data_IF_176475730340
#
_entry.id   IF_176475730340
#
_cell.length_a   1.000
_cell.length_b   1.000
_cell.length_c   1.000
_cell.angle_alpha   90.00
_cell.angle_beta   90.00
_cell.angle_gamma   90.00
#
_symmetry.space_group_name_H-M   'P 1'
#
loop_
_entity.id
_entity.type
_entity.pdbx_description
1 polymer ?
#
# COMPACT_ATOMS: atom_id res chain seq x y z
N UNK A 1 39.44 65.50 -36.77
CA UNK A 1 38.95 67.37 -36.76
C UNK A 1 37.11 66.65 -36.37
N UNK A 2 36.27 66.91 -36.09
CA UNK A 2 34.88 66.37 -36.02
C UNK A 2 34.18 65.93 -34.80
N UNK A 3 33.75 67.06 -33.63
CA UNK A 3 33.21 66.44 -32.59
C UNK A 3 32.15 66.73 -32.64
N UNK A 4 31.12 65.75 -31.26
CA UNK A 4 29.53 65.49 -31.50
C UNK A 4 29.13 64.66 -30.51
N UNK A 5 28.80 65.89 -29.33
CA UNK A 5 28.44 64.95 -28.02
C UNK A 5 27.16 65.05 -27.97
N UNK A 6 26.29 64.19 -27.02
CA UNK A 6 24.97 64.62 -26.04
C UNK A 6 24.25 63.57 -26.08
N UNK A 7 23.73 64.01 -24.64
CA UNK A 7 22.33 62.73 -24.30
C UNK A 7 22.55 61.96 -23.05
N UNK A 8 22.14 62.62 -21.93
CA UNK A 8 21.43 61.71 -21.29
C UNK A 8 20.06 61.92 -20.97
N UNK A 9 19.20 61.03 -20.39
CA UNK A 9 18.87 60.13 -19.24
C UNK A 9 18.57 58.93 -18.97
N UNK A 10 19.11 58.01 -18.13
CA UNK A 10 17.82 56.88 -17.20
C UNK A 10 17.38 56.00 -18.35
N UNK A 11 17.94 54.78 -17.88
CA UNK A 11 17.07 53.65 -17.22
C UNK A 11 17.75 52.35 -17.35
N UNK A 12 18.28 51.52 -16.30
CA UNK A 12 17.99 50.25 -16.00
C UNK A 12 19.28 49.38 -17.05
N UNK A 13 20.24 49.08 -16.13
CA UNK A 13 20.55 47.44 -16.71
C UNK A 13 20.67 46.58 -15.28
N UNK A 14 20.71 45.79 -15.11
CA UNK A 14 20.71 44.89 -13.78
C UNK A 14 21.78 43.69 -14.62
N UNK A 15 22.43 43.46 -13.70
CA UNK A 15 24.00 42.56 -13.69
C UNK A 15 23.49 41.45 -13.27
N UNK A 16 22.31 41.14 -13.15
CA UNK A 16 22.12 38.87 -12.84
C UNK A 16 23.39 38.44 -13.61
N UNK A 17 24.02 38.20 -12.90
CA UNK A 17 25.23 36.64 -13.10
C UNK A 17 24.90 35.86 -12.04
N UNK A 18 23.80 35.05 -12.71
CA UNK A 18 23.60 33.83 -11.88
C UNK A 18 24.15 32.90 -11.81
N UNK A 19 24.32 32.33 -10.67
CA UNK A 19 25.31 31.14 -10.34
C UNK A 19 24.24 29.96 -10.51
N UNK A 20 24.66 29.01 -11.46
CA UNK A 20 23.03 28.18 -11.70
C UNK A 20 24.33 26.85 -11.79
N UNK A 21 25.00 26.68 -10.68
CA UNK A 21 25.54 25.37 -11.02
C UNK A 21 25.96 24.63 -9.34
N UNK A 22 25.21 24.00 -9.01
CA UNK A 22 24.78 22.82 -7.91
C UNK A 22 23.81 21.95 -8.10
N UNK A 23 23.03 22.38 -9.25
CA UNK A 23 22.35 21.00 -9.84
C UNK A 23 22.59 19.47 -9.88
N UNK A 24 23.95 19.48 -10.77
CA UNK A 24 24.41 18.64 -11.21
C UNK A 24 24.89 17.20 -10.29
N UNK A 25 25.37 18.29 -9.24
CA UNK A 25 26.20 16.81 -7.91
C UNK A 25 25.09 16.44 -7.47
N UNK A 26 23.78 17.10 -6.93
CA UNK A 26 22.89 16.48 -6.21
C UNK A 26 21.80 15.27 -7.09
N UNK A 27 21.94 16.07 -8.20
CA UNK A 27 21.14 14.66 -9.46
C UNK A 27 21.83 12.92 -9.43
N UNK A 28 23.13 13.64 -9.19
CA UNK A 28 24.37 12.62 -9.23
C UNK A 28 24.68 11.27 -7.97
N UNK A 29 24.35 12.44 -7.01
CA UNK A 29 23.92 11.94 -5.81
C UNK A 29 23.14 10.91 -5.47
N UNK A 30 21.73 11.42 -6.21
CA UNK A 30 20.36 11.14 -5.91
C UNK A 30 20.41 9.44 -6.76
N UNK A 31 21.15 9.70 -7.80
CA UNK A 31 21.17 8.17 -8.81
C UNK A 31 21.93 7.53 -8.44
N UNK A 32 23.32 7.84 -7.63
CA UNK A 32 24.27 6.45 -6.94
C UNK A 32 23.39 6.12 -5.38
N UNK A 33 22.56 6.64 -5.12
CA UNK A 33 21.65 6.24 -4.15
C UNK A 33 20.80 5.06 -3.60
N UNK A 34 20.27 5.16 -5.89
CA UNK A 34 19.09 4.50 -6.24
C UNK A 34 20.22 3.22 -6.84
N UNK A 35 21.09 3.03 -7.73
CA UNK A 35 22.30 1.76 -7.97
C UNK A 35 22.50 1.02 -6.28
N UNK A 36 22.65 1.80 -5.68
CA UNK A 36 23.67 0.80 -4.29
C UNK A 36 21.90 -0.23 -3.30
N UNK A 37 20.93 0.07 -4.24
CA UNK A 37 19.54 -0.74 -3.41
C UNK A 37 19.56 -2.14 -4.63
N UNK A 38 19.88 -2.09 -5.59
CA UNK A 38 19.39 -2.98 -6.75
C UNK A 38 20.40 -4.03 -6.87
N UNK A 39 21.86 -3.92 -6.41
CA UNK A 39 22.92 -5.30 -6.17
C UNK A 39 22.60 -6.44 -5.46
N UNK A 40 21.96 -6.70 -4.49
CA UNK A 40 21.48 -7.89 -4.30
C UNK A 40 20.37 -8.12 -4.19
N UNK A 41 20.59 -9.32 -5.54
CA UNK A 41 19.16 -10.02 -5.90
C UNK A 41 18.93 -11.70 -4.93
N UNK A 42 18.20 -12.12 -5.60
CA UNK A 42 16.91 -12.46 -6.04
C UNK A 42 16.15 -13.98 -5.83
N UNK A 43 14.92 -14.02 -6.03
CA UNK A 43 14.55 -14.93 -6.47
C UNK A 43 13.82 -16.10 -5.10
N UNK A 44 12.16 -15.65 -4.84
CA UNK A 44 11.16 -16.79 -5.39
C UNK A 44 9.44 -15.99 -5.00
N UNK A 45 9.15 -17.37 -5.50
CA UNK A 45 7.86 -17.24 -6.24
C UNK A 45 7.17 -16.91 -5.18
N UNK A 46 5.80 -16.25 -5.19
CA UNK A 46 4.58 -16.09 -5.28
C UNK A 46 3.45 -14.94 -5.83
N UNK A 47 2.51 -15.34 -6.07
CA UNK A 47 1.29 -13.90 -6.05
C UNK A 47 0.56 -13.84 -4.74
N UNK A 48 0.72 -12.96 -4.61
CA UNK A 48 -0.12 -12.51 -3.15
C UNK A 48 -0.35 -11.47 -2.68
N UNK A 49 -1.42 -10.59 -3.03
CA UNK A 49 -1.93 -9.53 -2.90
C UNK A 49 -1.63 -8.84 -1.59
N UNK A 50 -1.29 -7.67 -1.39
CA UNK A 50 -1.64 -7.16 0.01
C UNK A 50 -2.76 -6.67 -0.20
N UNK A 51 -3.94 -7.30 -0.10
CA UNK A 51 -5.06 -5.91 1.09
C UNK A 51 -4.46 -5.73 2.35
N UNK A 52 -3.91 -4.42 2.42
CA UNK A 52 -4.05 -3.69 3.95
C UNK A 52 -4.46 -1.81 3.63
N UNK A 53 -5.74 -1.77 3.74
CA UNK A 53 -6.42 -1.30 4.76
C UNK A 53 -5.39 -0.23 5.91
N UNK A 54 -5.63 0.94 5.79
CA UNK A 54 -5.75 1.66 6.83
C UNK A 54 -4.90 1.51 7.51
N UNK A 55 -3.53 2.66 7.29
CA UNK A 55 -3.13 2.96 7.91
C UNK A 55 -3.26 4.60 7.97
N UNK A 56 -3.84 5.04 8.85
CA UNK A 56 -4.29 6.41 9.56
C UNK A 56 -2.81 6.76 9.96
N UNK A 57 -1.54 7.06 8.82
CA UNK A 57 -0.66 7.97 9.57
C UNK A 57 -0.85 9.07 8.96
N UNK A 58 -0.81 9.80 10.10
CA UNK A 58 -0.68 11.66 10.48
C UNK A 58 0.83 11.92 9.45
N UNK A 59 0.54 12.16 8.40
CA UNK A 59 1.45 12.98 7.18
C UNK A 59 1.12 14.08 7.40
N UNK A 60 1.88 14.59 8.04
CA UNK A 60 2.60 16.26 7.89
C UNK A 60 1.78 16.95 6.31
N UNK A 61 1.08 17.59 6.00
CA UNK A 61 0.22 17.41 4.46
C UNK A 61 1.51 17.67 3.69
N UNK A 62 1.46 16.67 2.91
CA UNK A 62 2.82 16.44 1.99
C UNK A 62 2.19 17.30 0.77
N UNK A 63 2.61 18.35 0.50
CA UNK A 63 2.30 19.39 -0.67
C UNK A 63 2.32 18.42 -1.89
N UNK A 64 1.34 18.45 -2.14
CA UNK A 64 0.66 17.97 -3.25
C UNK A 64 1.52 17.95 -4.44
N UNK A 65 2.65 17.20 -5.11
CA UNK A 65 3.35 17.72 -6.02
C UNK A 65 2.41 18.29 -7.47
N UNK A 66 2.94 18.98 -8.35
CA UNK A 66 1.93 19.65 -9.16
C UNK A 66 1.64 18.97 -10.22
N UNK A 67 1.79 17.49 -10.39
CA UNK A 67 1.24 16.25 -11.26
C UNK A 67 0.29 15.88 -10.85
N UNK A 68 -0.03 15.98 -9.03
CA UNK A 68 -1.02 14.57 -8.53
C UNK A 68 -2.09 15.92 -8.71
N UNK A 69 -1.84 17.45 -8.42
CA UNK A 69 -3.03 18.04 -8.62
C UNK A 69 -3.78 18.34 -9.98
N UNK A 70 -2.75 18.25 -11.60
CA UNK A 70 -3.21 17.85 -12.07
C UNK A 70 -4.01 16.92 -12.57
N UNK A 71 -3.81 15.52 -12.02
CA UNK A 71 -4.27 14.48 -12.13
C UNK A 71 -5.48 14.24 -11.76
N UNK A 72 -5.75 15.06 -10.29
CA UNK A 72 -6.92 14.74 -9.42
C UNK A 72 -8.03 16.09 -10.22
N UNK A 73 -7.50 17.18 -10.73
CA UNK A 73 -8.21 17.90 -11.57
C UNK A 73 -9.13 17.21 -13.16
N UNK A 74 -8.27 16.04 -13.52
CA UNK A 74 -8.40 15.84 -14.63
C UNK A 74 -9.52 14.94 -14.34
N UNK A 75 -9.57 14.15 -13.13
CA UNK A 75 -10.57 13.23 -13.34
C UNK A 75 -11.49 13.73 -12.19
N UNK A 76 -11.63 15.00 -11.92
CA UNK A 76 -12.56 15.75 -11.52
C UNK A 76 -13.61 16.00 -12.86
N UNK A 77 -12.84 16.47 -13.88
CA UNK A 77 -13.10 17.21 -14.93
C UNK A 77 -13.94 15.54 -15.53
N UNK A 78 -13.66 14.57 -15.80
CA UNK A 78 -13.84 13.49 -16.17
C UNK A 78 -15.13 13.34 -15.36
N UNK A 79 -15.61 12.93 -14.18
CA UNK A 79 -16.66 12.65 -13.31
C UNK A 79 -17.90 13.16 -13.64
N UNK A 80 -17.61 15.07 -14.03
CA UNK A 80 -18.25 15.84 -13.98
C UNK A 80 -18.69 15.92 -15.42
N UNK A 81 -18.00 15.33 -16.51
CA UNK A 81 -18.37 15.68 -17.53
C UNK A 81 -19.29 14.30 -17.90
N UNK A 82 -18.84 13.28 -17.43
CA UNK A 82 -19.89 11.76 -17.36
C UNK A 82 -20.60 11.31 -16.35
N UNK A 83 -20.97 12.12 -15.59
CA UNK A 83 -21.90 12.06 -14.80
C UNK A 83 -23.19 12.61 -14.83
N UNK A 84 -24.28 12.47 -15.09
CA UNK A 84 -25.04 12.90 -15.10
C UNK A 84 -26.13 12.36 -13.95
N UNK A 85 -26.21 13.04 -12.91
CA UNK A 85 -27.24 12.26 -11.65
C UNK A 85 -28.64 13.14 -11.79
N UNK A 86 -29.80 12.19 -12.47
CA UNK A 86 -30.69 11.69 -13.00
C UNK A 86 -31.50 11.14 -11.34
N UNK A 87 -31.89 12.02 -10.90
CA UNK A 87 -32.95 11.90 -9.48
C UNK A 87 -34.24 12.11 -10.15
N UNK A 88 -34.50 10.90 -10.32
CA UNK A 88 -35.64 10.34 -10.39
C UNK A 88 -36.44 9.27 -9.91
N UNK A 89 -37.32 9.09 -9.00
CA UNK A 89 -37.38 7.84 -8.16
C UNK A 89 -37.62 6.81 -9.58
N UNK A 90 -37.23 6.13 -9.32
CA UNK A 90 -37.38 4.84 -10.26
C UNK A 90 -38.54 4.02 -9.64
N UNK A 91 -39.54 3.60 -10.17
CA UNK A 91 -40.63 3.10 -9.89
C UNK A 91 -39.99 1.61 -10.66
N UNK A 92 -39.76 0.47 -9.43
CA UNK A 92 -39.07 -0.58 -10.01
C UNK A 92 -40.29 -1.30 -10.97
N UNK A 93 -39.40 -1.87 -12.18
CA UNK A 93 -40.23 -2.50 -13.42
C UNK A 93 -40.45 -4.16 -13.01
N UNK A 94 -41.95 -4.38 -12.62
CA UNK A 94 -42.28 -5.63 -12.24
C UNK A 94 -42.29 -6.67 -13.88
N UNK A 95 -40.61 -7.31 -13.53
CA UNK A 95 -40.07 -8.37 -14.57
C UNK A 95 -40.49 -9.74 -14.38
N UNK A 96 -42.10 -10.00 -14.53
CA UNK A 96 -42.76 -11.12 -14.74
C UNK A 96 -42.43 -11.51 -16.09
N UNK A 97 -40.58 -11.93 -15.87
CA UNK A 97 -40.32 -12.73 -17.32
C UNK A 97 -40.66 -14.33 -16.94
N UNK A 98 -41.68 -14.77 -17.62
CA UNK A 98 -41.74 -16.18 -17.99
C UNK A 98 -40.62 -17.18 -17.73
N UNK A 99 -40.61 -17.65 -16.49
CA UNK A 99 -39.74 -18.69 -16.07
C UNK A 99 -39.45 -19.94 -17.49
N UNK A 100 -38.00 -19.45 -17.63
CA UNK A 100 -37.29 -20.31 -18.91
C UNK A 100 -35.88 -21.34 -17.97
N UNK A 101 -36.79 -22.14 -17.43
CA UNK A 101 -36.05 -23.37 -17.26
C UNK A 101 -34.99 -23.41 -16.98
N UNK A 102 -34.97 -23.08 -15.30
CA UNK A 102 -33.62 -23.66 -14.76
C UNK A 102 -32.64 -23.83 -15.72
N UNK A 103 -31.69 -22.72 -16.67
CA UNK A 103 -30.55 -23.19 -16.52
C UNK A 103 -29.46 -21.59 -17.12
N UNK A 104 -28.29 -22.07 -17.17
CA UNK A 104 -27.30 -20.66 -17.49
C UNK A 104 -27.17 -20.90 -19.05
N UNK A 105 -27.90 -19.95 -19.80
CA UNK A 105 -27.35 -19.80 -21.00
C UNK A 105 -26.50 -18.55 -21.62
N UNK A 106 -25.71 -18.97 -22.50
CA UNK A 106 -24.74 -17.82 -23.08
C UNK A 106 -24.98 -17.31 -24.07
N UNK A 107 -25.97 -17.31 -25.36
CA UNK A 107 -26.49 -16.61 -26.48
C UNK A 107 -28.07 -16.84 -25.75
N UNK A 108 -29.10 -15.91 -26.32
CA UNK A 108 -30.60 -15.81 -26.21
C UNK A 108 -31.13 -16.71 -27.38
N UNK A 109 -30.54 -17.17 -27.87
CA UNK A 109 -31.27 -18.82 -28.96
C UNK A 109 -30.25 -19.78 -28.72
N UNK A 110 -29.53 -19.73 -28.27
CA UNK A 110 -28.54 -20.91 -27.95
C UNK A 110 -29.12 -22.03 -26.65
N UNK A 111 -29.40 -23.39 -26.89
CA UNK A 111 -29.67 -24.37 -25.69
C UNK A 111 -28.70 -23.94 -24.58
N UNK A 112 -29.61 -23.91 -23.52
CA UNK A 112 -28.81 -23.90 -22.22
C UNK A 112 -27.58 -25.20 -21.91
N UNK A 113 -26.47 -24.87 -21.83
CA UNK A 113 -25.41 -24.98 -21.19
C UNK A 113 -24.88 -25.97 -20.33
N UNK A 114 -25.76 -25.31 -19.27
CA UNK A 114 -25.35 -25.90 -17.70
C UNK A 114 -27.19 -25.84 -17.31
N UNK A 115 -27.08 -27.30 -16.67
CA UNK A 115 -28.50 -27.31 -16.25
C UNK A 115 -28.21 -27.30 -14.66
N UNK A 116 -29.67 -26.58 -13.98
CA UNK A 116 -28.97 -26.90 -12.37
C UNK A 116 -30.86 -28.09 -12.44
N UNK A 117 -29.60 -28.64 -11.82
CA UNK A 117 -30.54 -29.98 -11.43
C UNK A 117 -31.38 -29.49 -10.20
N UNK A 118 -32.59 -29.81 -10.24
CA UNK A 118 -33.35 -29.75 -8.80
C UNK A 118 -32.97 -30.74 -7.54
N UNK A 119 -31.85 -30.80 -7.15
CA UNK A 119 -32.03 -31.07 -6.17
C UNK A 119 -32.47 -30.20 -5.10
N UNK A 120 -33.76 -30.52 -4.51
CA UNK A 120 -34.15 -30.53 -3.38
C UNK A 120 -34.09 -28.40 -3.37
N UNK A 121 -35.70 -28.08 -3.63
CA UNK A 121 -36.20 -26.96 -3.36
C UNK A 121 -35.91 -28.08 -1.69
N UNK A 122 -35.02 -27.11 -1.35
CA UNK A 122 -35.55 -27.69 0.31
C UNK A 122 -36.04 -26.63 0.64
N UNK A 123 -37.57 -27.21 1.32
CA UNK A 123 -38.95 -26.05 1.60
C UNK A 123 -38.24 -25.13 2.65
N UNK A 124 -38.02 -24.49 2.36
CA UNK A 124 -37.49 -23.09 2.81
C UNK A 124 -38.55 -23.07 4.00
N UNK A 125 -38.70 -22.59 4.85
CA UNK A 125 -39.84 -22.30 5.78
C UNK A 125 -40.24 -21.22 5.89
N UNK A 126 -41.82 -21.62 4.50
CA UNK A 126 -43.12 -21.07 3.65
C UNK A 126 -43.02 -19.63 4.69
N UNK A 127 -43.03 -20.10 6.31
CA UNK A 127 -43.95 -19.61 8.04
C UNK A 127 -42.86 -18.98 8.05
N UNK A 128 -42.95 -17.57 7.95
CA UNK A 128 -42.07 -16.79 8.62
C UNK A 128 -41.85 -17.05 10.17
N UNK A 129 -40.57 -17.06 10.71
CA UNK A 129 -41.14 -17.13 12.29
C UNK A 129 -41.59 -16.36 13.13
N UNK A 130 -42.40 -16.08 13.91
CA UNK A 130 -42.99 -15.21 14.53
C UNK A 130 -42.43 -14.84 15.99
N UNK A 131 -41.19 -14.15 15.64
CA UNK A 131 -40.19 -13.43 16.31
C UNK A 131 -41.25 -12.81 17.24
N UNK A 132 -41.78 -13.51 18.46
CA UNK A 132 -42.29 -12.22 19.44
C UNK A 132 -41.24 -11.51 20.05
N UNK A 133 -41.58 -9.62 20.12
CA UNK A 133 -40.92 -9.14 20.48
C UNK A 133 -40.25 -9.36 21.85
N UNK A 134 -39.09 -9.26 22.19
CA UNK A 134 -38.57 -10.05 23.54
C UNK A 134 -39.23 -9.16 24.77
N UNK A 135 -39.18 -10.55 25.84
CA UNK A 135 -39.54 -9.94 27.04
C UNK A 135 -38.83 -8.34 27.46
N UNK A 136 -39.50 -7.09 27.61
CA UNK A 136 -39.27 -6.22 28.03
C UNK A 136 -37.88 -5.68 28.61
N UNK A 137 -36.13 -5.53 28.15
CA UNK A 137 -35.30 -5.99 29.04
C UNK A 137 -35.22 -4.53 30.18
N UNK A 138 -35.84 -5.14 31.55
CA UNK A 138 -35.51 -4.00 32.21
C UNK A 138 -34.05 -3.42 32.83
N UNK A 139 -33.78 -2.36 31.93
CA UNK A 139 -32.25 -1.67 32.12
C UNK A 139 -32.05 -2.00 34.33
N UNK A 140 -32.66 -2.01 34.90
CA UNK A 140 -32.52 -1.70 36.08
C UNK A 140 -31.89 -3.26 36.33
N UNK A 141 -32.66 -4.06 36.12
CA UNK A 141 -32.53 -5.53 36.53
C UNK A 141 -31.25 -5.81 36.71
N UNK A 142 -31.29 -6.92 38.47
CA UNK A 142 -30.05 -6.93 38.37
C UNK A 142 -29.51 -8.20 37.24
N UNK A 143 -30.16 -8.89 36.40
CA UNK A 143 -29.93 -10.02 35.55
C UNK A 143 -29.35 -9.17 34.22
N UNK A 144 -29.85 -8.02 34.13
CA UNK A 144 -29.05 -7.12 32.56
C UNK A 144 -28.04 -6.21 33.24
N UNK A 145 -28.16 -6.26 34.38
CA UNK A 145 -26.30 -5.30 34.93
C UNK A 145 -25.27 -6.42 35.05
N UNK A 146 -25.41 -7.86 35.53
CA UNK A 146 -25.29 -9.29 35.26
C UNK A 146 -24.33 -9.77 34.07
N UNK A 147 -25.37 -9.76 32.95
CA UNK A 147 -25.17 -9.82 31.97
C UNK A 147 -24.34 -8.83 30.99
N UNK A 148 -24.63 -7.60 31.35
CA UNK A 148 -23.55 -6.17 30.72
C UNK A 148 -21.84 -6.24 31.61
N UNK A 149 -22.26 -6.95 32.87
CA UNK A 149 -20.68 -6.73 33.66
C UNK A 149 -20.03 -8.46 32.97
N UNK A 150 -20.79 -8.98 32.74
CA UNK A 150 -19.92 -10.73 32.19
C UNK A 150 -19.53 -10.11 30.69
N UNK A 151 -19.93 -8.66 29.68
CA UNK A 151 -19.20 -8.88 28.71
C UNK A 151 -18.76 -7.93 28.53
N UNK A 152 -18.22 -7.04 29.62
CA UNK A 152 -17.67 -6.02 29.76
C UNK A 152 -16.10 -5.82 30.07
N UNK A 153 -15.27 -5.89 28.79
CA UNK A 153 -13.43 -6.14 29.33
C UNK A 153 -13.09 -5.19 30.31
N UNK A 154 -12.35 -4.94 31.24
CA UNK A 154 -11.85 -4.12 31.84
C UNK A 154 -10.72 -3.64 31.20
N UNK A 155 -10.89 -2.27 31.01
CA UNK A 155 -9.82 -1.37 29.73
C UNK A 155 -8.43 -1.41 30.37
N UNK A 156 -8.12 -1.73 31.72
CA UNK A 156 -6.87 -1.97 32.19
C UNK A 156 -6.44 -3.13 31.32
N UNK A 157 -7.03 -4.44 31.47
CA UNK A 157 -6.43 -5.54 31.44
C UNK A 157 -6.13 -5.29 29.40
N UNK A 158 -7.03 -4.91 28.71
CA UNK A 158 -6.98 -4.55 27.10
C UNK A 158 -5.30 -3.86 26.82
N UNK A 159 -4.69 -2.70 28.01
CA UNK A 159 -3.88 -2.09 27.90
C UNK A 159 -2.80 -2.67 28.69
N UNK A 160 -2.63 -3.51 29.22
CA UNK A 160 -1.37 -4.27 29.99
C UNK A 160 -1.83 -5.71 28.88
N UNK A 161 -2.44 -6.32 28.16
CA UNK A 161 -1.83 -7.43 26.97
C UNK A 161 -1.47 -6.86 26.16
N UNK A 162 -2.08 -5.74 25.68
CA UNK A 162 -0.95 -5.00 24.92
C UNK A 162 0.50 -4.49 24.72
N UNK A 163 0.65 -4.03 26.20
CA UNK A 163 2.22 -4.06 26.32
C UNK A 163 2.41 -5.12 26.90
N UNK A 164 2.29 -6.27 27.54
CA UNK A 164 2.69 -7.67 27.12
C UNK A 164 2.95 -7.96 25.91
N UNK A 165 2.51 -8.46 24.88
CA UNK A 165 2.21 -8.58 23.23
C UNK A 165 3.80 -8.09 22.79
N UNK A 166 3.35 -6.16 22.93
CA UNK A 166 4.51 -5.62 22.33
C UNK A 166 6.31 -5.83 23.40
N UNK A 167 6.50 -6.27 24.42
CA UNK A 167 7.21 -6.77 25.11
C UNK A 167 7.95 -7.94 24.12
N UNK A 168 7.06 -9.01 24.43
CA UNK A 168 7.16 -10.32 24.00
C UNK A 168 7.67 -10.30 22.44
N UNK A 169 7.29 -9.32 21.72
CA UNK A 169 7.32 -9.10 20.11
C UNK A 169 8.88 -8.32 20.09
N UNK A 170 9.15 -7.79 20.84
CA UNK A 170 10.24 -6.92 21.03
C UNK A 170 11.65 -8.17 21.42
N UNK A 171 11.82 -8.34 22.27
CA UNK A 171 12.42 -9.80 23.06
C UNK A 171 12.51 -10.79 21.93
N UNK A 172 11.46 -11.26 20.81
CA UNK A 172 11.60 -12.36 19.97
C UNK A 172 12.43 -11.61 18.73
N UNK A 173 12.02 -10.34 18.36
CA UNK A 173 12.93 -9.76 17.45
C UNK A 173 14.47 -9.25 17.59
N UNK A 174 14.74 -9.15 18.76
CA UNK A 174 16.14 -8.62 19.42
C UNK A 174 16.70 -10.09 19.58
N UNK A 175 16.60 -11.18 19.69
CA UNK A 175 17.12 -12.69 19.88
C UNK A 175 17.25 -13.05 18.58
N UNK A 176 16.16 -12.80 17.22
CA UNK A 176 16.41 -12.82 16.12
C UNK A 176 17.85 -12.35 15.74
N UNK A 177 17.71 -10.76 16.18
CA UNK A 177 19.07 -10.21 15.58
C UNK A 177 20.45 -10.74 15.86
N UNK A 178 20.20 -11.24 17.57
CA UNK A 178 21.49 -11.45 18.04
C UNK A 178 21.75 -12.85 17.44
N UNK A 179 21.25 -13.96 16.87
CA UNK A 179 21.13 -15.23 16.28
C UNK A 179 21.99 -14.30 14.29
N UNK A 180 21.70 -13.68 13.65
CA UNK A 180 21.48 -13.11 12.70
C UNK A 180 23.10 -12.67 12.91
N UNK A 181 24.13 -11.46 13.89
CA UNK A 181 24.50 -11.60 14.36
C UNK A 181 25.65 -12.35 14.36
N UNK A 182 25.58 -13.36 15.31
CA UNK A 182 26.42 -14.60 15.62
C UNK A 182 26.66 -15.23 14.38
N UNK A 183 25.34 -15.72 13.62
CA UNK A 183 25.48 -16.28 12.15
C UNK A 183 26.50 -15.14 11.04
N UNK A 184 26.40 -14.16 11.43
CA UNK A 184 27.32 -12.74 10.34
C UNK A 184 28.92 -13.29 10.92
N UNK A 185 29.05 -13.18 12.17
CA UNK A 185 30.41 -13.22 12.88
C UNK A 185 31.03 -14.63 12.77
N UNK A 186 30.08 -16.23 12.66
CA UNK A 186 31.10 -17.43 12.29
C UNK A 186 31.25 -17.39 11.03
N UNK A 187 30.30 -16.82 9.58
CA UNK A 187 30.69 -16.73 8.29
C UNK A 187 31.67 -16.02 8.41
N UNK A 188 32.09 -14.67 8.92
CA UNK A 188 33.19 -13.98 8.73
C UNK A 188 34.35 -14.69 8.86
N UNK A 189 34.50 -14.82 10.39
CA UNK A 189 35.27 -16.10 10.86
C UNK A 189 35.75 -17.49 9.94
N UNK A 190 35.03 -17.39 9.51
CA UNK A 190 34.84 -19.22 7.99
C UNK A 190 35.95 -18.20 6.72
N UNK A 191 35.17 -17.34 6.41
CA UNK A 191 35.76 -16.36 5.63
C UNK A 191 37.19 -15.88 5.13
N UNK A 192 37.40 -15.48 7.07
CA UNK A 192 38.93 -15.16 7.30
C UNK A 192 39.84 -16.64 6.96
N UNK A 193 39.86 -17.54 7.59
CA UNK A 193 40.36 -19.03 7.98
C UNK A 193 40.76 -18.95 6.63
N UNK A 194 39.50 -19.19 5.60
CA UNK A 194 39.98 -19.55 4.12
C UNK A 194 40.52 -18.71 3.14
N UNK A 195 40.40 -17.02 3.87
CA UNK A 195 41.37 -16.13 2.93
C UNK A 195 43.01 -16.32 3.01
N UNK A 196 43.07 -16.84 5.04
CA UNK A 196 44.50 -17.29 5.26
C UNK A 196 45.51 -18.20 4.90
N UNK A 197 44.52 -19.20 4.22
CA UNK A 197 44.89 -20.60 3.70
C UNK A 197 45.14 -20.48 2.32
N UNK A 198 44.02 -19.75 1.78
CA UNK A 198 44.23 -19.89 -0.22
C UNK A 198 44.38 -18.24 -0.61
N UNK A 199 44.86 -17.83 0.34
CA UNK A 199 44.86 -16.06 -0.33
C UNK A 199 43.56 -15.25 -0.60
N UNK A 200 43.77 -14.05 -1.16
CA UNK A 200 42.65 -12.96 -1.50
C UNK A 200 42.02 -13.80 -2.83
N UNK A 201 42.83 -14.34 -3.38
CA UNK A 201 42.23 -14.41 -5.04
C UNK A 201 40.89 -15.50 -5.32
N UNK A 202 40.59 -16.60 -4.19
CA UNK A 202 39.95 -17.26 -4.39
C UNK A 202 38.26 -16.64 -4.14
N UNK A 203 37.90 -15.86 -3.69
CA UNK A 203 36.73 -14.82 -2.95
C UNK A 203 36.46 -14.46 -4.60
N UNK A 204 34.63 -14.13 -4.63
CA UNK A 204 34.76 -13.18 -6.20
C UNK A 204 35.46 -11.86 -5.84
N UNK A 205 36.38 -11.42 -6.50
CA UNK A 205 36.95 -10.12 -6.51
C UNK A 205 35.66 -9.14 -7.18
N UNK A 206 34.60 -8.90 -6.72
CA UNK A 206 33.68 -8.28 -7.26
C UNK A 206 34.01 -6.46 -6.82
N UNK A 207 34.86 -6.55 -5.66
CA UNK A 207 35.51 -5.08 -5.45
C UNK A 207 36.00 -4.56 -6.62
N UNK A 208 37.04 -5.47 -7.27
CA UNK A 208 37.99 -5.00 -8.36
C UNK A 208 36.98 -5.09 -9.49
N UNK A 209 36.09 -5.61 -10.06
CA UNK A 209 35.09 -5.75 -11.28
C UNK A 209 33.99 -4.65 -11.16
N UNK A 210 33.74 -4.15 -9.94
CA UNK A 210 32.87 -2.94 -9.98
C UNK A 210 34.14 -1.95 -10.19
N UNK A 211 35.27 -1.60 -9.31
CA UNK A 211 36.48 -0.73 -10.53
C UNK A 211 36.54 -0.64 -11.88
N UNK A 212 36.73 -1.40 -12.55
CA UNK A 212 36.73 -1.75 -13.63
C UNK A 212 35.88 -1.43 -14.77
N UNK A 213 34.03 -1.72 -14.28
CA UNK A 213 33.24 -1.35 -15.19
C UNK A 213 33.37 0.18 -14.83
N UNK A 214 33.63 0.64 -13.80
CA UNK A 214 33.58 2.08 -13.83
C UNK A 214 34.93 3.12 -14.36
N UNK A 215 35.90 2.36 -14.95
CA UNK A 215 36.73 3.17 -15.31
C UNK A 215 36.87 2.83 -17.09
N UNK A 216 35.79 1.95 -17.31
CA UNK A 216 36.01 1.80 -18.78
C UNK A 216 35.24 2.72 -19.95
N UNK A 217 34.79 3.68 -19.76
CA UNK A 217 34.57 4.78 -20.53
C UNK A 217 35.41 5.67 -20.08
#
# INVERSE_FOLDING_TARGET
>A
MGSGGRGSPSSSSSSSSSGEEDGDADWRAAIDSVAATISNGSTTKSIGYPTKDDQVTNRKPQKLKHYQIKAQKLLDDILEKTIEMVRDPVNAPDNNLMISEGGIRLFKHAPPGIVFDHIDELQQPRKRPRIIPGEEIDEKSKKFRRQLQSVAVDGMDIITAARNACWKSLAKLEAKDAEAKAAAKREEERVAELKRIRGERWLPSIARDMQVRFRGC
#
